data_IF_270995369099
#
_entry.id   IF_270995369099
#
_cell.length_a   1.000
_cell.length_b   1.000
_cell.length_c   1.000
_cell.angle_alpha   90.00
_cell.angle_beta   90.00
_cell.angle_gamma   90.00
#
_symmetry.space_group_name_H-M   'P 1'
#
loop_
_entity.id
_entity.type
_entity.pdbx_description
1 polymer ?
#
# COMPACT_ATOMS: atom_id res chain seq x y z
N UNK A 1 -3.14 46.94 2.65
CA UNK A 1 -2.84 46.63 3.72
C UNK A 1 -2.39 45.12 3.49
N UNK A 2 -1.33 44.96 3.71
CA UNK A 2 -0.81 43.50 2.94
C UNK A 2 -0.46 42.54 4.65
N UNK A 3 -1.14 42.30 5.08
CA UNK A 3 -0.73 41.18 6.33
C UNK A 3 0.27 40.35 5.62
N UNK A 4 1.28 39.62 5.60
CA UNK A 4 2.29 38.85 5.04
C UNK A 4 2.95 37.72 6.77
N UNK A 5 2.17 36.56 6.68
CA UNK A 5 2.07 35.69 7.82
C UNK A 5 3.49 34.61 7.34
N UNK A 6 4.45 35.19 8.18
CA UNK A 6 5.77 34.06 7.83
C UNK A 6 5.33 32.46 8.73
N UNK A 7 5.24 31.67 8.07
CA UNK A 7 5.40 30.05 8.77
C UNK A 7 6.55 29.52 9.25
N UNK A 8 6.80 29.69 10.40
CA UNK A 8 8.21 29.19 10.55
C UNK A 8 8.25 27.70 10.61
N UNK A 9 8.96 26.86 9.46
CA UNK A 9 9.00 25.26 9.93
C UNK A 9 9.62 24.47 11.01
N UNK A 10 9.27 23.95 12.04
CA UNK A 10 9.51 23.13 12.72
C UNK A 10 9.88 22.07 12.02
N UNK A 11 10.76 20.70 11.55
CA UNK A 11 10.61 19.74 11.16
C UNK A 11 10.44 18.47 12.32
N UNK A 12 9.13 17.21 12.29
CA UNK A 12 8.76 16.62 12.87
C UNK A 12 10.41 15.75 13.31
N UNK A 13 10.36 15.31 14.89
CA UNK A 13 11.65 15.05 15.68
C UNK A 13 11.37 13.54 15.05
N UNK A 14 12.07 12.32 14.22
CA UNK A 14 12.30 11.27 13.96
C UNK A 14 12.54 10.66 15.47
N UNK A 15 11.48 10.02 16.04
CA UNK A 15 11.37 9.22 17.58
C UNK A 15 12.18 7.78 16.67
N UNK A 16 13.48 7.08 17.52
CA UNK A 16 13.86 5.79 17.17
C UNK A 16 12.77 4.86 17.62
N UNK A 17 12.87 3.92 16.77
CA UNK A 17 12.25 2.38 16.96
C UNK A 17 13.19 1.96 18.16
N UNK A 18 12.61 1.20 19.15
CA UNK A 18 12.97 0.90 20.09
C UNK A 18 12.78 -0.82 20.15
N UNK A 19 13.58 -1.81 19.73
CA UNK A 19 12.89 -2.84 19.91
C UNK A 19 13.20 -3.64 20.88
N UNK A 20 12.19 -4.02 21.90
CA UNK A 20 11.88 -4.57 23.04
C UNK A 20 11.64 -6.35 22.79
N UNK A 21 13.06 -7.12 22.83
CA UNK A 21 13.10 -8.29 23.16
C UNK A 21 12.27 -8.64 24.59
N UNK A 22 11.68 -9.25 24.96
CA UNK A 22 11.26 -10.16 25.86
C UNK A 22 11.37 -11.58 25.58
N UNK A 23 12.20 -12.16 26.29
CA UNK A 23 12.66 -13.81 26.31
C UNK A 23 11.07 -14.34 27.92
N UNK A 24 11.30 -15.50 27.70
CA UNK A 24 10.95 -16.35 28.82
C UNK A 24 9.71 -17.47 28.15
N UNK A 25 9.95 -18.80 27.96
CA UNK A 25 10.38 -19.67 28.92
C UNK A 25 9.24 -20.70 29.13
N UNK A 26 9.83 -22.15 28.41
CA UNK A 26 8.90 -23.35 28.65
C UNK A 26 7.63 -23.59 28.21
N UNK A 27 7.71 -24.88 27.60
CA UNK A 27 8.40 -26.09 27.59
C UNK A 27 7.89 -27.21 26.79
N UNK A 28 8.55 -28.06 25.72
CA UNK A 28 7.89 -29.83 25.60
C UNK A 28 6.61 -29.86 24.76
N UNK A 29 6.90 -30.29 23.46
CA UNK A 29 6.92 -31.98 23.46
C UNK A 29 6.78 -31.96 22.07
N UNK A 30 8.25 -32.63 21.56
CA UNK A 30 8.23 -34.25 20.77
C UNK A 30 7.51 -33.86 19.55
N UNK A 31 8.05 -34.44 18.38
CA UNK A 31 8.18 -35.41 17.35
C UNK A 31 8.93 -35.08 16.21
N UNK A 32 9.65 -36.17 15.98
CA UNK A 32 10.42 -36.40 15.07
C UNK A 32 10.33 -36.04 13.38
N UNK A 33 11.39 -35.74 12.68
CA UNK A 33 11.24 -35.84 11.35
C UNK A 33 13.09 -35.43 10.99
N UNK A 34 14.02 -36.44 10.90
CA UNK A 34 15.04 -36.60 10.63
C UNK A 34 15.15 -36.34 9.22
N UNK A 35 15.66 -35.88 8.32
CA UNK A 35 16.48 -35.94 7.51
C UNK A 35 18.22 -35.08 7.13
N UNK A 36 18.94 -35.82 7.34
CA UNK A 36 20.27 -34.97 6.99
C UNK A 36 21.10 -35.79 5.66
N UNK A 37 21.66 -35.41 5.58
CA UNK A 37 22.72 -35.65 4.51
C UNK A 37 23.68 -34.53 4.34
N UNK A 38 24.45 -35.04 4.99
CA UNK A 38 26.05 -34.32 4.85
C UNK A 38 26.88 -35.29 4.18
N UNK A 39 27.20 -34.48 2.58
CA UNK A 39 28.16 -35.40 1.51
C UNK A 39 29.83 -34.90 1.68
N UNK A 40 30.13 -35.17 2.99
CA UNK A 40 31.91 -35.43 3.15
C UNK A 40 32.16 -36.00 1.92
N UNK A 41 32.75 -35.73 1.40
CA UNK A 41 33.95 -36.54 0.52
C UNK A 41 35.73 -36.39 0.96
N UNK A 42 35.91 -37.13 1.83
CA UNK A 42 37.28 -37.20 2.40
C UNK A 42 37.85 -38.65 1.48
N UNK A 43 38.95 -37.89 0.90
CA UNK A 43 40.07 -38.28 0.14
C UNK A 43 41.29 -38.54 0.44
N UNK A 44 41.73 -39.37 1.82
CA UNK A 44 42.67 -39.77 1.90
C UNK A 44 43.27 -40.73 1.48
N UNK A 45 44.48 -40.89 0.31
CA UNK A 45 44.78 -42.13 0.10
C UNK A 45 46.45 -41.59 0.28
N UNK A 46 46.72 -42.87 1.18
CA UNK A 46 48.23 -42.79 1.88
C UNK A 46 48.73 -44.22 1.01
N UNK A 47 49.21 -44.79 0.08
CA UNK A 47 49.58 -45.93 -0.53
C UNK A 47 51.19 -45.79 -0.22
N UNK A 48 51.55 -46.70 1.18
CA UNK A 48 52.60 -47.69 1.08
C UNK A 48 52.63 -49.16 0.40
N UNK A 49 53.40 -49.36 -0.22
CA UNK A 49 54.13 -50.64 -0.26
C UNK A 49 55.23 -50.75 -0.77
N UNK A 50 56.22 -51.79 -0.15
CA UNK A 50 57.38 -52.05 -0.35
C UNK A 50 57.61 -53.41 -1.64
N UNK A 51 58.93 -52.82 -1.99
CA UNK A 51 59.56 -53.76 -2.63
C UNK A 51 59.37 -55.32 -3.39
N UNK A 52 59.45 -55.82 -4.36
CA UNK A 52 60.55 -56.62 -4.97
C UNK A 52 60.21 -56.83 -6.20
N UNK A 53 61.56 -56.78 -6.82
CA UNK A 53 62.13 -57.62 -8.10
C UNK A 53 61.35 -58.22 -8.60
N UNK A 54 61.39 -58.41 -10.02
CA UNK A 54 61.48 -59.32 -10.90
C UNK A 54 62.04 -58.64 -12.78
N UNK A 55 63.15 -59.00 -13.54
CA UNK A 55 63.10 -58.68 -14.95
C UNK A 55 62.38 -58.75 -16.14
N UNK A 56 62.52 -58.30 -17.12
CA UNK A 56 62.69 -59.08 -18.42
C UNK A 56 61.79 -57.43 -19.49
N UNK A 57 62.82 -58.09 -20.45
CA UNK A 57 63.14 -57.05 -21.57
C UNK A 57 61.54 -56.58 -22.36
N UNK A 58 61.11 -55.49 -22.85
CA UNK A 58 60.63 -55.34 -23.98
C UNK A 58 60.62 -53.81 -24.68
N UNK A 59 60.18 -53.67 -25.37
CA UNK A 59 60.70 -52.35 -26.32
C UNK A 59 60.22 -51.05 -26.07
N UNK A 60 60.86 -50.19 -26.47
CA UNK A 60 60.18 -48.69 -26.36
C UNK A 60 58.86 -48.66 -26.75
N UNK A 61 57.94 -47.79 -26.35
CA UNK A 61 56.91 -47.29 -25.99
C UNK A 61 56.86 -46.28 -26.59
N UNK A 62 56.16 -45.37 -27.47
CA UNK A 62 56.03 -43.71 -27.98
C UNK A 62 56.24 -43.10 -26.77
N UNK A 63 57.05 -41.96 -27.61
CA UNK A 63 57.14 -40.72 -26.12
C UNK A 63 55.68 -39.83 -26.42
N UNK A 64 54.24 -40.18 -25.22
CA UNK A 64 53.50 -38.91 -25.46
C UNK A 64 54.01 -37.89 -24.95
N UNK A 65 54.00 -36.58 -26.13
CA UNK A 65 54.33 -35.60 -25.68
C UNK A 65 53.20 -34.75 -24.38
N UNK A 66 53.06 -34.76 -22.87
CA UNK A 66 53.14 -33.91 -22.13
C UNK A 66 52.64 -32.74 -22.46
N UNK A 67 51.63 -32.08 -23.08
CA UNK A 67 51.62 -30.91 -23.37
C UNK A 67 51.32 -30.22 -22.25
N UNK A 68 51.93 -29.28 -22.24
CA UNK A 68 52.33 -28.42 -20.77
C UNK A 68 50.96 -27.51 -20.55
N UNK A 69 50.50 -28.33 -19.39
CA UNK A 69 48.96 -27.99 -19.12
C UNK A 69 48.99 -26.18 -18.35
N UNK A 70 50.03 -25.51 -18.53
CA UNK A 70 50.61 -24.25 -18.06
C UNK A 70 49.02 -23.08 -18.63
N UNK A 71 48.95 -23.24 -19.87
CA UNK A 71 47.87 -22.36 -21.31
C UNK A 71 46.68 -22.13 -20.21
N UNK A 72 45.74 -23.15 -19.58
CA UNK A 72 44.71 -23.55 -19.02
C UNK A 72 44.12 -22.47 -18.05
N UNK A 73 45.66 -22.41 -17.07
CA UNK A 73 45.03 -21.60 -16.02
C UNK A 73 45.14 -19.84 -16.60
N UNK A 74 45.49 -19.65 -17.23
CA UNK A 74 45.54 -18.19 -17.94
C UNK A 74 44.05 -17.55 -18.20
N UNK A 75 43.67 -18.71 -19.22
CA UNK A 75 42.67 -18.59 -20.02
C UNK A 75 41.10 -18.38 -18.72
N UNK A 76 41.47 -19.62 -18.06
CA UNK A 76 40.67 -19.29 -16.76
C UNK A 76 40.31 -17.95 -16.18
N UNK A 77 41.49 -17.61 -15.78
CA UNK A 77 41.77 -16.11 -14.87
C UNK A 77 40.68 -15.11 -15.52
N UNK A 78 41.28 -15.23 -17.09
CA UNK A 78 41.15 -13.86 -17.86
C UNK A 78 39.20 -14.23 -18.38
N UNK A 79 38.36 -15.04 -18.19
CA UNK A 79 37.40 -15.70 -18.30
C UNK A 79 36.14 -15.30 -16.96
N UNK A 80 37.41 -15.31 -15.63
CA UNK A 80 36.64 -15.41 -14.49
C UNK A 80 36.67 -13.85 -14.41
N UNK A 81 37.60 -13.01 -14.63
CA UNK A 81 37.71 -11.76 -14.67
C UNK A 81 36.98 -10.66 -15.48
N UNK A 82 36.62 -11.42 -16.68
CA UNK A 82 35.81 -11.00 -17.92
C UNK A 82 34.12 -10.68 -17.14
N UNK A 83 33.22 -12.07 -16.40
CA UNK A 83 32.63 -12.27 -16.03
C UNK A 83 32.46 -11.63 -14.96
N UNK A 84 33.40 -11.04 -13.40
CA UNK A 84 33.30 -9.95 -12.84
C UNK A 84 33.19 -8.48 -13.05
N UNK A 85 34.05 -8.09 -14.06
CA UNK A 85 33.82 -6.80 -14.55
C UNK A 85 32.29 -6.68 -15.10
N UNK A 86 31.65 -8.07 -16.06
CA UNK A 86 30.44 -7.84 -16.59
C UNK A 86 29.12 -7.38 -15.58
N UNK A 87 29.45 -8.54 -14.70
CA UNK A 87 28.54 -7.92 -12.96
C UNK A 87 28.73 -6.73 -12.67
N UNK A 88 29.83 -6.31 -12.44
CA UNK A 88 29.99 -5.19 -12.05
C UNK A 88 29.14 -3.64 -12.68
N UNK A 89 29.71 -3.74 -14.12
CA UNK A 89 29.20 -2.98 -15.11
C UNK A 89 27.30 -3.11 -14.86
N UNK A 90 26.82 -4.30 -15.01
CA UNK A 90 25.09 -4.94 -14.58
C UNK A 90 24.82 -4.04 -13.56
N UNK A 91 25.67 -4.66 -12.74
CA UNK A 91 25.23 -3.65 -11.08
C UNK A 91 25.18 -2.60 -11.04
N UNK A 92 25.92 -1.86 -11.80
CA UNK A 92 26.19 0.09 -11.89
C UNK A 92 24.91 0.33 -12.89
N UNK A 93 24.43 -0.43 -14.08
CA UNK A 93 23.36 -0.39 -14.93
C UNK A 93 22.10 0.15 -13.86
N UNK A 94 22.26 -1.08 -13.22
CA UNK A 94 20.57 -1.55 -12.19
C UNK A 94 20.48 -0.10 -11.61
N UNK A 95 21.57 0.25 -10.67
CA UNK A 95 21.81 1.33 -9.95
C UNK A 95 21.29 2.76 -10.18
N UNK A 96 22.07 2.81 -11.74
CA UNK A 96 21.44 4.34 -12.63
C UNK A 96 19.76 3.89 -13.02
N UNK A 97 19.31 3.05 -13.60
CA UNK A 97 18.12 2.62 -13.64
C UNK A 97 17.10 2.99 -12.04
N UNK A 98 18.02 2.48 -10.84
CA UNK A 98 16.84 2.47 -9.49
C UNK A 98 16.94 4.10 -9.70
N UNK A 99 18.27 4.81 -9.32
CA UNK A 99 18.23 6.31 -9.38
C UNK A 99 17.26 6.98 -10.43
N UNK A 100 17.05 6.54 -11.37
CA UNK A 100 16.10 7.32 -12.52
C UNK A 100 14.90 7.29 -12.51
N UNK A 101 14.16 5.57 -12.00
CA UNK A 101 13.14 5.82 -11.63
C UNK A 101 12.57 6.50 -10.25
N UNK A 102 13.61 6.36 -9.22
CA UNK A 102 13.46 6.91 -7.98
C UNK A 102 12.91 8.67 -7.77
N UNK A 103 14.37 9.14 -9.25
CA UNK A 103 13.38 10.74 -9.23
C UNK A 103 12.32 10.85 -9.97
N UNK A 104 12.21 10.00 -11.17
CA UNK A 104 11.01 10.27 -11.55
C UNK A 104 9.71 9.96 -10.81
N UNK A 105 9.76 9.00 -9.40
CA UNK A 105 8.36 8.25 -8.97
C UNK A 105 8.74 10.10 -7.64
N UNK A 106 9.51 10.44 -7.36
CA UNK A 106 9.83 11.69 -6.93
C UNK A 106 8.90 12.65 -7.06
N UNK A 107 9.20 13.03 -8.51
CA UNK A 107 8.90 14.42 -9.50
C UNK A 107 7.22 14.06 -9.14
N UNK A 108 6.52 13.03 -9.61
CA UNK A 108 5.34 12.50 -9.88
C UNK A 108 4.34 12.73 -8.65
N UNK A 109 5.54 12.10 -7.27
CA UNK A 109 4.33 12.72 -5.81
C UNK A 109 4.83 14.35 -5.83
N UNK A 110 5.94 14.51 -6.14
CA UNK A 110 5.53 16.55 -5.65
C UNK A 110 4.39 17.47 -7.00
N UNK A 111 4.40 16.66 -8.28
CA UNK A 111 3.43 16.93 -8.93
C UNK A 111 1.71 16.79 -8.41
N UNK A 112 1.64 15.79 -7.97
CA UNK A 112 0.20 15.20 -7.06
C UNK A 112 -0.23 16.05 -5.50
N UNK A 113 1.43 16.20 -5.28
CA UNK A 113 0.82 17.71 -3.93
C UNK A 113 0.68 18.81 -4.15
N UNK A 114 1.41 19.18 -5.82
CA UNK A 114 1.19 21.24 -6.19
C UNK A 114 -0.38 20.53 -6.89
N UNK A 115 -1.08 19.97 -7.50
CA UNK A 115 -2.47 19.76 -7.66
C UNK A 115 -2.90 19.77 -6.92
N UNK A 116 -3.04 18.55 -5.70
CA UNK A 116 -3.64 18.87 -4.59
C UNK A 116 -3.76 20.20 -3.81
N UNK A 117 -2.57 20.50 -3.80
CA UNK A 117 -2.80 22.20 -2.92
C UNK A 117 -3.24 22.99 -3.83
N UNK A 118 -3.29 23.30 -5.07
CA UNK A 118 -4.21 24.21 -5.86
C UNK A 118 -5.34 24.00 -6.21
N UNK A 119 -5.85 22.57 -6.08
CA UNK A 119 -7.40 22.22 -5.72
C UNK A 119 -7.92 22.67 -4.26
N UNK A 120 -6.87 22.67 -3.62
CA UNK A 120 -7.47 23.20 -2.13
C UNK A 120 -7.47 24.41 -2.09
N UNK A 121 -6.48 25.50 -2.74
CA UNK A 121 -6.81 27.06 -2.57
C UNK A 121 -8.19 27.01 -3.13
N UNK A 122 -8.72 26.84 -3.85
CA UNK A 122 -10.15 27.29 -4.70
C UNK A 122 -11.23 26.89 -3.48
N UNK A 123 -11.63 27.95 -2.49
CA UNK A 123 -12.63 27.53 -1.48
C UNK A 123 -13.93 28.43 -2.34
N UNK A 124 -15.01 28.27 -2.32
CA UNK A 124 -16.25 28.46 -2.27
C UNK A 124 -17.21 28.89 -1.11
N UNK A 125 -17.02 30.17 -1.00
CA UNK A 125 -17.32 30.90 0.57
C UNK A 125 -19.17 31.14 0.59
N UNK A 126 -19.74 30.49 1.30
CA UNK A 126 -20.95 31.46 1.67
C UNK A 126 -20.83 32.11 3.42
N UNK A 127 -21.58 33.62 3.12
CA UNK A 127 -21.89 34.01 4.12
C UNK A 127 -23.09 33.93 4.56
N UNK A 128 -22.10 33.35 6.32
CA UNK A 128 -23.23 32.75 7.35
C UNK A 128 -24.07 34.26 8.23
N UNK A 129 -24.67 34.60 7.93
CA UNK A 129 -25.40 35.83 9.26
C UNK A 129 -25.66 34.86 10.51
N UNK A 130 -24.62 35.02 11.33
CA UNK A 130 -25.22 34.82 12.82
C UNK A 130 -25.44 35.90 13.45
N UNK A 131 -26.47 35.68 14.33
CA UNK A 131 -27.80 36.84 15.03
C UNK A 131 -26.24 37.24 16.22
N UNK A 132 -25.23 37.06 16.25
CA UNK A 132 -24.02 37.30 17.13
C UNK A 132 -22.99 37.82 15.99
N UNK A 133 -23.17 39.33 16.13
CA UNK A 133 -22.42 40.15 15.03
C UNK A 133 -20.98 39.88 14.14
N UNK A 134 -20.70 38.37 14.37
CA UNK A 134 -19.10 38.43 13.86
C UNK A 134 -19.59 37.39 12.55
N UNK A 135 -19.15 37.85 11.23
CA UNK A 135 -19.35 37.34 9.83
C UNK A 135 -18.32 36.10 9.54
N UNK A 136 -18.88 34.87 9.49
CA UNK A 136 -18.11 33.83 9.78
C UNK A 136 -18.48 33.66 8.16
N UNK A 137 -17.76 33.17 7.49
CA UNK A 137 -17.14 32.71 6.60
C UNK A 137 -17.11 31.05 6.54
N UNK A 138 -18.29 30.31 5.40
CA UNK A 138 -18.23 28.70 5.91
C UNK A 138 -18.02 28.62 4.33
N UNK A 139 -17.05 27.59 3.91
CA UNK A 139 -16.35 27.69 2.79
C UNK A 139 -16.41 25.88 2.38
N UNK A 140 -16.36 25.82 1.61
CA UNK A 140 -16.11 24.23 1.03
C UNK A 140 -14.93 24.25 -0.36
N UNK A 141 -13.98 22.94 -0.58
CA UNK A 141 -13.52 23.09 -1.93
C UNK A 141 -14.11 23.39 -2.77
N UNK A 142 -13.43 23.63 -4.17
CA UNK A 142 -14.40 23.83 -5.46
C UNK A 142 -14.84 22.56 -5.98
N UNK A 143 -16.36 22.80 -6.08
CA UNK A 143 -16.87 21.34 -7.02
C UNK A 143 -17.18 20.25 -5.69
N UNK A 144 -17.57 20.91 -4.46
CA UNK A 144 -17.78 19.77 -3.33
C UNK A 144 -18.95 20.54 -2.86
N UNK A 145 -19.98 19.70 -2.74
CA UNK A 145 -21.43 20.08 -2.25
C UNK A 145 -21.22 20.10 -1.16
N UNK A 146 -22.22 21.47 -0.51
CA UNK A 146 -22.08 21.84 1.02
C UNK A 146 -23.61 21.77 1.74
N UNK A 147 -23.40 21.07 2.84
CA UNK A 147 -24.90 20.60 3.54
C UNK A 147 -24.08 20.89 4.69
N UNK A 148 -25.52 21.84 5.92
CA UNK A 148 -24.87 21.75 6.73
C UNK A 148 -23.85 22.08 7.29
N UNK A 149 -23.34 21.46 8.49
CA UNK A 149 -21.05 21.41 8.44
C UNK A 149 -20.47 21.20 7.97
N UNK A 150 -20.51 20.04 6.92
CA UNK A 150 -19.92 19.22 6.04
C UNK A 150 -20.10 19.60 4.72
N UNK A 151 -18.65 19.34 3.88
CA UNK A 151 -18.50 19.30 2.06
C UNK A 151 -18.54 17.82 1.99
N UNK A 152 -18.96 17.57 0.14
CA UNK A 152 -19.22 16.77 0.12
C UNK A 152 -18.77 16.60 -1.40
N UNK A 153 -17.83 15.29 -1.64
CA UNK A 153 -17.56 15.18 -3.19
C UNK A 153 -17.90 13.66 -3.47
N UNK A 154 -18.54 13.77 -4.86
CA UNK A 154 -18.78 12.56 -5.32
C UNK A 154 -17.94 11.91 -6.34
N UNK A 155 -17.73 11.04 -6.37
CA UNK A 155 -16.30 10.60 -7.50
C UNK A 155 -17.07 10.31 -8.26
N UNK A 156 -16.07 10.55 -9.78
CA UNK A 156 -16.28 9.72 -11.30
C UNK A 156 -16.15 8.67 -11.38
N UNK A 157 -14.83 8.68 -10.63
CA UNK A 157 -14.34 7.14 -10.89
C UNK A 157 -14.65 5.91 -9.75
N UNK A 158 -14.45 4.64 -10.60
CA UNK A 158 -14.70 3.56 -9.99
C UNK A 158 -13.54 2.90 -9.21
N UNK A 159 -13.82 2.39 -7.87
CA UNK A 159 -12.45 1.69 -7.63
C UNK A 159 -12.67 0.98 -6.04
N UNK A 160 -12.10 0.42 -5.51
CA UNK A 160 -12.37 -0.28 -3.80
C UNK A 160 -12.42 0.39 -2.88
N UNK A 161 -13.31 -0.52 -1.96
CA UNK A 161 -13.73 0.82 -0.93
C UNK A 161 -12.41 1.39 -0.79
N UNK A 162 -11.01 0.74 -0.32
CA UNK A 162 -10.10 0.96 0.11
C UNK A 162 -9.23 2.17 -0.73
N UNK A 163 -9.30 2.07 -1.79
CA UNK A 163 -8.60 2.99 -2.98
C UNK A 163 -9.94 4.49 -2.83
N UNK A 164 -10.68 3.76 -2.46
CA UNK A 164 -12.11 5.23 -2.28
C UNK A 164 -11.51 5.71 -0.87
N UNK A 165 -11.45 4.92 0.10
CA UNK A 165 -11.11 5.96 1.54
C UNK A 165 -9.78 6.36 1.26
N UNK A 166 -8.32 5.79 0.46
CA UNK A 166 -7.44 6.70 0.43
C UNK A 166 -7.82 7.62 -0.26
N UNK A 167 -8.62 7.69 -1.40
CA UNK A 167 -8.35 9.13 -2.42
C UNK A 167 -9.14 10.30 -1.30
N UNK A 168 -10.13 9.58 -0.67
CA UNK A 168 -10.76 11.36 0.43
C UNK A 168 -9.66 11.48 1.08
N UNK A 169 -8.83 10.84 1.69
CA UNK A 169 -8.08 10.69 2.49
C UNK A 169 -6.82 11.71 2.05
N UNK A 170 -6.53 11.37 0.69
CA UNK A 170 -5.93 12.20 0.42
C UNK A 170 -6.44 13.84 -0.13
N UNK A 171 -7.43 13.94 -0.47
CA UNK A 171 -8.13 15.30 0.26
C UNK A 171 -8.39 15.74 1.28
N UNK A 172 -7.78 15.44 2.62
CA UNK A 172 -8.40 15.66 4.09
C UNK A 172 -9.07 15.52 4.41
N UNK A 173 -10.05 14.12 3.93
CA UNK A 173 -11.44 14.42 4.16
C UNK A 173 -11.44 12.39 4.30
N UNK A 174 -12.68 11.84 4.27
CA UNK A 174 -13.15 11.01 4.78
C UNK A 174 -14.64 9.99 4.12
N UNK A 175 -14.43 9.14 3.72
CA UNK A 175 -15.77 8.14 3.24
C UNK A 175 -16.92 8.86 3.77
N UNK A 176 -18.10 9.07 3.33
CA UNK A 176 -19.07 9.58 4.06
C UNK A 176 -19.87 9.23 5.40
N UNK A 177 -19.96 9.45 6.38
CA UNK A 177 -20.46 9.10 7.34
C UNK A 177 -22.14 9.74 7.53
N UNK A 178 -22.78 8.97 7.55
CA UNK A 178 -24.36 9.36 7.73
C UNK A 178 -24.81 9.22 8.74
N UNK A 179 -25.06 10.52 9.09
CA UNK A 179 -25.65 10.85 10.53
C UNK A 179 -26.87 11.19 11.00
N UNK A 180 -27.78 11.46 9.89
CA UNK A 180 -29.45 11.79 10.34
C UNK A 180 -29.63 11.52 8.33
N UNK A 181 -31.18 11.38 8.93
CA UNK A 181 -31.91 11.62 7.44
C UNK A 181 -31.98 12.68 6.60
N UNK A 182 -31.64 14.10 6.75
CA UNK A 182 -31.97 15.01 6.38
C UNK A 182 -30.11 14.88 5.64
N UNK A 183 -29.05 14.26 6.30
CA UNK A 183 -27.95 14.29 5.62
C UNK A 183 -27.80 13.01 4.25
N UNK A 184 -28.98 11.81 4.69
CA UNK A 184 -29.27 10.66 3.81
C UNK A 184 -30.30 11.34 2.83
N UNK A 185 -30.96 12.76 3.16
CA UNK A 185 -31.95 12.54 1.97
C UNK A 185 -31.01 13.81 1.28
N UNK A 186 -30.53 14.57 1.32
CA UNK A 186 -29.44 15.97 0.65
C UNK A 186 -28.92 14.82 -0.26
N UNK A 187 -28.12 13.73 0.02
CA UNK A 187 -27.04 13.40 -0.37
C UNK A 187 -27.71 12.57 -1.83
N UNK A 188 -28.94 11.79 -1.73
CA UNK A 188 -29.57 10.85 -2.57
C UNK A 188 -30.02 11.60 -3.63
N UNK A 189 -30.66 12.87 -3.45
CA UNK A 189 -30.86 14.14 -4.39
C UNK A 189 -29.61 14.56 -5.71
N UNK A 190 -28.54 14.52 -5.12
CA UNK A 190 -27.40 14.93 -6.29
C UNK A 190 -27.21 13.50 -6.78
N UNK A 191 -27.34 11.95 -6.04
CA UNK A 191 -26.86 11.35 -7.08
C UNK A 191 -27.08 10.60 -7.84
N UNK A 192 -26.49 9.97 -8.66
CA UNK A 192 -26.97 9.41 -10.06
C UNK A 192 -27.93 7.81 -9.58
N UNK A 193 -29.18 7.79 -9.93
CA UNK A 193 -30.40 6.42 -9.66
C UNK A 193 -29.58 5.25 -10.18
N UNK A 194 -28.77 5.39 -11.18
CA UNK A 194 -28.25 3.91 -12.13
C UNK A 194 -26.57 3.54 -11.58
N UNK A 195 -26.01 4.21 -10.26
CA UNK A 195 -24.93 3.88 -9.72
C UNK A 195 -25.53 3.94 -8.15
N UNK A 196 -24.14 3.04 -7.71
CA UNK A 196 -24.00 2.59 -6.35
C UNK A 196 -22.74 3.37 -6.17
N UNK A 197 -22.98 3.69 -4.32
CA UNK A 197 -21.78 4.56 -4.07
C UNK A 197 -21.52 3.83 -2.67
N UNK A 198 -19.81 4.14 -2.53
CA UNK A 198 -19.04 3.47 -1.48
C UNK A 198 -19.86 5.20 -0.36
N UNK A 199 -19.93 4.22 0.76
CA UNK A 199 -20.04 5.45 2.36
C UNK A 199 -18.94 4.76 3.39
N UNK A 200 -18.25 5.46 4.00
CA UNK A 200 -17.46 5.25 4.64
C UNK A 200 -18.34 3.80 6.13
N UNK A 201 -18.73 2.96 5.54
CA UNK A 201 -19.31 1.85 6.95
C UNK A 201 -18.40 0.88 6.08
N UNK A 202 -17.98 -0.03 7.14
CA UNK A 202 -17.53 -1.27 6.69
C UNK A 202 -17.53 -1.97 7.95
N UNK A 203 -17.63 -3.31 7.85
CA UNK A 203 -17.50 -4.39 8.44
C UNK A 203 -16.09 -5.50 8.65
N UNK A 204 -15.18 -5.09 10.18
CA UNK A 204 -14.25 -5.92 10.07
C UNK A 204 -14.26 -7.40 10.39
N UNK A 205 -15.50 -7.94 9.95
CA UNK A 205 -16.01 -9.18 10.28
C UNK A 205 -16.98 -9.56 11.59
N UNK A 206 -17.64 -10.39 11.80
CA UNK A 206 -18.90 -11.08 12.38
C UNK A 206 -19.78 -10.05 13.09
N UNK A 207 -20.16 -9.29 11.70
CA UNK A 207 -21.31 -8.45 11.52
C UNK A 207 -21.45 -6.51 12.86
N UNK A 208 -20.07 -6.57 12.92
CA UNK A 208 -19.64 -5.55 13.91
C UNK A 208 -19.37 -4.08 12.69
N UNK A 209 -20.29 -3.41 11.96
CA UNK A 209 -20.49 -2.26 11.29
C UNK A 209 -19.66 -1.29 12.18
N UNK A 210 -18.72 -0.69 11.39
CA UNK A 210 -18.14 0.99 11.96
C UNK A 210 -17.80 2.19 10.90
N UNK A 211 -17.99 2.76 11.40
CA UNK A 211 -17.66 4.38 10.77
C UNK A 211 -16.40 4.45 10.65
N UNK A 212 -15.76 5.01 9.47
CA UNK A 212 -14.38 5.07 9.65
C UNK A 212 -13.81 6.26 10.35
N UNK A 213 -14.51 7.40 10.78
CA UNK A 213 -14.38 8.29 11.69
C UNK A 213 -14.41 8.00 12.98
N UNK A 214 -14.34 6.20 13.10
CA UNK A 214 -14.78 5.18 14.62
C UNK A 214 -15.86 6.16 15.43
N UNK A 215 -17.29 7.19 15.05
CA UNK A 215 -18.00 7.06 15.58
C UNK A 215 -19.04 6.27 15.79
N UNK A 216 -19.80 5.82 16.85
CA UNK A 216 -20.64 4.64 17.04
C UNK A 216 -21.58 4.51 15.90
N UNK A 217 -21.06 3.38 15.65
CA UNK A 217 -22.79 2.68 14.55
C UNK A 217 -23.91 2.54 15.12
N UNK A 218 -24.83 3.22 15.47
CA UNK A 218 -26.22 3.40 15.72
C UNK A 218 -27.23 2.43 14.79
N UNK A 219 -27.76 1.39 15.52
CA UNK A 219 -28.31 0.57 14.41
C UNK A 219 -29.86 0.95 14.64
N UNK A 220 -30.19 1.63 15.41
CA UNK A 220 -31.66 2.32 15.45
C UNK A 220 -31.76 3.79 14.03
N UNK A 221 -30.72 3.96 13.65
CA UNK A 221 -30.62 4.90 12.89
C UNK A 221 -29.72 4.82 11.57
N UNK A 222 -30.26 3.65 10.59
CA UNK A 222 -29.45 3.44 9.57
C UNK A 222 -30.74 3.39 8.87
N UNK A 223 -29.94 3.16 7.55
CA UNK A 223 -30.49 3.63 6.22
C UNK A 223 -30.56 1.69 4.86
N UNK A 224 -30.70 0.93 5.43
CA UNK A 224 -30.58 -0.65 4.83
C UNK A 224 -31.90 -0.91 4.32
N UNK A 225 -31.56 -1.42 2.94
CA UNK A 225 -32.58 -1.98 2.17
C UNK A 225 -33.83 -2.92 2.73
N UNK A 226 -34.32 -3.32 2.75
CA UNK A 226 -35.05 -4.31 3.23
C UNK A 226 -34.67 -5.74 3.17
N UNK A 227 -33.64 -6.16 4.51
CA UNK A 227 -33.18 -7.63 4.29
C UNK A 227 -31.93 -7.84 4.64
N UNK A 228 -31.66 -6.32 4.30
CA UNK A 228 -30.09 -6.18 4.16
C UNK A 228 -29.30 -5.87 5.63
N UNK A 229 -28.35 -5.56 6.31
CA UNK A 229 -27.30 -6.42 5.68
C UNK A 229 -27.57 -8.20 5.08
N UNK A 230 -27.27 -8.77 4.40
CA UNK A 230 -27.39 -10.40 4.04
C UNK A 230 -26.37 -10.78 4.19
N UNK A 231 -25.27 -10.39 4.33
CA UNK A 231 -24.56 -11.38 3.63
C UNK A 231 -22.65 -11.50 4.44
N UNK A 232 -22.07 -12.33 4.93
CA UNK A 232 -21.58 -12.09 5.87
C UNK A 232 -19.84 -12.09 4.98
N UNK A 233 -19.71 -12.03 3.71
CA UNK A 233 -18.42 -12.09 2.56
C UNK A 233 -18.82 -10.86 2.15
N UNK A 234 -19.98 -9.73 2.55
CA UNK A 234 -19.97 -8.83 2.06
C UNK A 234 -19.73 -7.83 2.95
N UNK A 235 -18.79 -6.70 3.35
CA UNK A 235 -17.97 -6.10 4.22
C UNK A 235 -18.31 -4.42 4.10
N UNK A 236 -18.63 -4.62 3.15
CA UNK A 236 -18.47 -2.61 2.62
C UNK A 236 -20.38 -2.28 2.34
N UNK A 237 -20.34 -0.80 3.10
CA UNK A 237 -21.96 -0.44 2.39
C UNK A 237 -21.61 0.41 0.93
N UNK A 238 -22.41 0.13 0.67
CA UNK A 238 -23.02 1.55 -0.79
C UNK A 238 -24.13 1.88 -0.67
N UNK A 239 -24.48 3.29 -0.90
CA UNK A 239 -25.88 3.68 -0.96
C UNK A 239 -26.37 3.50 -2.52
N UNK A 240 -27.25 2.74 -2.87
CA UNK A 240 -27.96 2.31 -3.89
C UNK A 240 -29.50 2.73 -4.25
N UNK A 241 -30.06 2.31 -5.41
CA UNK A 241 -31.21 2.17 -5.50
C UNK A 241 -31.85 1.01 -5.61
N UNK A 242 -32.73 0.69 -4.54
CA UNK A 242 -33.51 -1.05 -4.90
C UNK A 242 -34.87 -0.22 -5.10
N UNK A 243 -35.71 -1.21 -6.01
CA UNK A 243 -37.22 -1.09 -6.27
C UNK A 243 -37.78 0.65 -6.05
N UNK A 244 -37.53 1.04 -6.54
CA UNK A 244 -37.13 3.16 -6.79
C UNK A 244 -36.57 3.65 -5.43
N UNK A 245 -36.21 3.25 -4.41
CA UNK A 245 -35.93 3.73 -2.70
C UNK A 245 -34.66 3.99 -3.02
N UNK A 246 -34.17 4.72 -2.57
CA UNK A 246 -32.55 4.89 -2.04
C UNK A 246 -32.41 4.15 -0.49
N UNK A 247 -31.38 3.52 -0.24
CA UNK A 247 -30.88 2.42 0.99
C UNK A 247 -29.75 2.29 0.88
N UNK A 248 -29.45 1.60 1.94
CA UNK A 248 -27.50 0.87 1.89
C UNK A 248 -28.10 -0.68 1.63
N UNK A 249 -27.14 -1.14 0.62
CA UNK A 249 -27.03 -2.49 0.83
C UNK A 249 -25.21 -2.88 1.05
N UNK A 250 -24.58 -4.08 1.65
CA UNK A 250 -23.64 -4.44 1.62
C UNK A 250 -23.36 -4.90 0.58
N UNK A 251 -22.31 -4.92 0.26
CA UNK A 251 -21.41 -5.47 -1.25
C UNK A 251 -19.57 -5.81 -0.49
N UNK A 252 -19.12 -6.84 -1.44
CA UNK A 252 -17.46 -7.04 -1.21
C UNK A 252 -16.63 -5.93 -1.15
N UNK A 253 -15.81 -5.62 -0.77
CA UNK A 253 -15.10 -4.56 -0.35
C UNK A 253 -14.13 -4.30 -2.01
N UNK A 254 -14.05 -5.24 -2.34
CA UNK A 254 -13.22 -5.54 -3.78
C UNK A 254 -13.69 -5.35 -4.97
N UNK A 255 -15.06 -5.24 -4.82
CA UNK A 255 -16.17 -4.32 -6.31
C UNK A 255 -15.38 -3.18 -6.54
N UNK A 256 -15.57 -2.67 -7.72
CA UNK A 256 -15.55 -0.89 -8.14
C UNK A 256 -16.29 -0.54 -8.04
N UNK A 257 -17.04 0.69 -7.42
CA UNK A 257 -17.59 1.79 -6.99
C UNK A 257 -17.27 3.13 -7.39
N UNK A 258 -18.12 3.91 -7.59
CA UNK A 258 -18.07 5.34 -7.06
C UNK A 258 -18.04 5.47 -5.39
N UNK A 259 -17.90 6.68 -4.81
CA UNK A 259 -17.79 6.83 -3.60
C UNK A 259 -18.12 7.98 -3.46
N UNK A 260 -18.55 8.31 -2.00
CA UNK A 260 -19.03 10.07 -1.56
C UNK A 260 -17.42 10.44 -0.39
N UNK A 261 -17.24 11.35 -0.76
CA UNK A 261 -16.25 11.86 0.45
C UNK A 261 -16.69 13.15 1.18
N UNK A 262 -16.47 13.20 2.71
CA UNK A 262 -17.09 13.94 3.60
C UNK A 262 -16.16 14.76 4.17
N UNK A 263 -16.70 16.27 3.92
CA UNK A 263 -14.96 17.12 5.37
C UNK A 263 -15.76 17.77 5.69
N UNK A 264 -15.25 18.78 7.14
CA UNK A 264 -16.13 19.67 7.52
C UNK A 264 -15.81 20.46 6.79
N UNK A 265 -16.75 21.29 6.83
CA UNK A 265 -16.53 23.27 6.37
C UNK A 265 -15.48 24.25 7.08
N UNK A 266 -14.37 24.92 6.10
CA UNK A 266 -13.47 25.68 6.55
C UNK A 266 -14.37 26.54 6.81
N UNK A 267 -14.25 27.22 8.09
CA UNK A 267 -14.76 28.32 8.61
C UNK A 267 -13.19 29.77 8.64
N UNK A 268 -13.33 30.93 7.89
CA UNK A 268 -12.96 31.96 8.16
C UNK A 268 -13.11 33.12 8.30
#
# INVERSE_FOLDING_TARGET
MIVRWSWVHSPPAILPLQAYFTEGGHSSSESRGRFSENIYINMNLKNNFDSSDINADSPPAPQNKIMSLKGSHRFAKIILTSFIIFFLLLKILLSIVLLILFKKYSQLLEEKAIINELNYTRLECTKRHSFLKDKVWSCCPKDWEPFSSHCYFISTDLASWNESEEKCSSMGAHLMVVRSQEEQDFITKILNRNTAYFIGLSDPGHRQWRWVDQTPYNKSATFWHPGEPNNDYEQCAVINVWHSNWGWNDIPCSHEQKSICQMNKIYL
#
